data_IF_644592860521
#
_entry.id   IF_644592860521
#
_cell.length_a   1.000
_cell.length_b   1.000
_cell.length_c   1.000
_cell.angle_alpha   90.00
_cell.angle_beta   90.00
_cell.angle_gamma   90.00
#
_symmetry.space_group_name_H-M   'P 1'
#
loop_
_entity.id
_entity.type
_entity.pdbx_description
1 polymer ?
#
# COMPACT_ATOMS: atom_id res chain seq x y z
N UNK A 1 -24.89 -5.81 -13.39
CA UNK A 1 -24.32 -4.64 -13.70
C UNK A 1 -24.91 -3.40 -12.33
N UNK A 2 -23.73 -3.29 -12.00
CA UNK A 2 -23.75 -2.55 -11.07
C UNK A 2 -23.63 -1.24 -11.42
N UNK A 3 -25.28 -0.10 -11.08
CA UNK A 3 -24.54 1.37 -11.73
C UNK A 3 -23.60 2.11 -10.49
N UNK A 4 -22.81 2.66 -11.37
CA UNK A 4 -21.92 3.17 -10.06
C UNK A 4 -22.42 4.74 -10.43
N UNK A 5 -22.72 5.34 -9.07
CA UNK A 5 -23.51 6.61 -8.70
C UNK A 5 -22.75 7.29 -9.33
N UNK A 6 -23.64 8.47 -10.39
CA UNK A 6 -23.18 9.55 -10.64
C UNK A 6 -22.69 10.96 -9.96
N UNK A 7 -22.36 10.52 -8.73
CA UNK A 7 -22.02 11.60 -7.56
C UNK A 7 -20.52 11.59 -6.96
N UNK A 8 -19.35 10.85 -7.91
CA UNK A 8 -18.32 10.82 -7.13
C UNK A 8 -17.95 12.34 -7.38
N UNK A 9 -16.67 12.92 -6.60
CA UNK A 9 -15.59 13.39 -6.76
C UNK A 9 -14.51 13.44 -7.87
N UNK A 10 -14.07 14.31 -8.32
CA UNK A 10 -13.67 14.33 -9.69
C UNK A 10 -12.51 13.07 -9.93
N UNK A 11 -11.52 13.26 -8.56
CA UNK A 11 -10.27 12.31 -8.56
C UNK A 11 -11.08 10.87 -7.55
N UNK A 12 -12.40 10.68 -7.82
CA UNK A 12 -13.34 9.03 -7.36
C UNK A 12 -13.50 8.85 -9.22
N UNK A 13 -13.77 9.28 -9.73
CA UNK A 13 -14.07 9.50 -11.66
C UNK A 13 -12.87 9.13 -12.21
N UNK A 14 -11.58 9.51 -11.98
CA UNK A 14 -10.36 8.61 -12.71
C UNK A 14 -9.82 7.57 -11.95
N UNK A 15 -10.28 7.57 -10.69
CA UNK A 15 -10.32 6.14 -9.87
C UNK A 15 -11.11 4.97 -10.04
N UNK A 16 -12.54 5.58 -10.31
CA UNK A 16 -13.29 4.61 -11.04
C UNK A 16 -12.96 4.31 -12.44
N UNK A 17 -12.75 4.79 -12.75
CA UNK A 17 -12.10 4.92 -14.56
C UNK A 17 -10.92 3.95 -14.20
N UNK A 18 -10.31 4.04 -13.80
CA UNK A 18 -8.80 2.92 -13.34
C UNK A 18 -9.23 1.62 -12.83
N UNK A 19 -10.29 2.47 -12.02
CA UNK A 19 -10.80 0.54 -11.40
C UNK A 19 -12.20 0.17 -12.07
N UNK A 20 -12.74 0.69 -13.28
CA UNK A 20 -13.03 0.23 -13.99
C UNK A 20 -12.46 -0.45 -15.03
N UNK A 21 -10.96 -0.09 -15.73
CA UNK A 21 -10.18 -0.66 -16.60
C UNK A 21 -9.27 -1.71 -16.30
N UNK A 22 -9.43 -1.77 -14.57
CA UNK A 22 -8.85 -2.95 -13.61
C UNK A 22 -10.10 -4.03 -13.93
N UNK A 23 -11.37 -3.78 -13.71
CA UNK A 23 -12.04 -4.94 -13.92
C UNK A 23 -12.14 -5.65 -15.51
N UNK A 24 -12.39 -4.82 -16.20
CA UNK A 24 -12.14 -5.24 -17.91
C UNK A 24 -10.60 -6.20 -17.91
N UNK A 25 -9.76 -5.81 -17.53
CA UNK A 25 -8.23 -6.55 -17.65
C UNK A 25 -8.52 -7.73 -16.54
N UNK A 26 -9.34 -7.61 -15.48
CA UNK A 26 -9.30 -8.82 -14.84
C UNK A 26 -10.33 -9.91 -15.55
N UNK A 27 -11.41 -9.80 -15.92
CA UNK A 27 -12.44 -9.99 -16.77
C UNK A 27 -11.85 -11.23 -18.09
N UNK A 28 -10.62 -9.96 -18.68
CA UNK A 28 -10.15 -11.07 -20.28
C UNK A 28 -8.92 -11.83 -19.38
N UNK A 29 -7.89 -11.44 -18.42
CA UNK A 29 -7.33 -12.61 -17.54
C UNK A 29 -8.11 -13.59 -17.38
N UNK A 30 -9.19 -13.93 -17.01
CA UNK A 30 -10.21 -14.97 -16.80
C UNK A 30 -10.66 -15.63 -18.25
N UNK A 31 -10.63 -15.11 -19.09
CA UNK A 31 -11.50 -15.80 -20.24
C UNK A 31 -9.83 -16.23 -20.96
N UNK A 32 -8.87 -15.70 -20.57
CA UNK A 32 -7.84 -16.89 -21.12
C UNK A 32 -7.14 -18.18 -20.09
N UNK A 33 -8.24 -18.07 -19.20
CA UNK A 33 -7.68 -19.26 -18.29
C UNK A 33 -6.45 -19.02 -17.31
N UNK A 34 -5.99 -17.31 -17.45
CA UNK A 34 -4.81 -17.40 -16.59
C UNK A 34 -5.23 -17.33 -14.84
N UNK A 35 -4.57 -18.61 -14.19
CA UNK A 35 -4.58 -18.03 -12.18
C UNK A 35 -4.79 -16.84 -12.06
N UNK A 36 -5.79 -16.29 -11.31
CA UNK A 36 -5.94 -15.05 -10.48
C UNK A 36 -5.19 -15.22 -8.72
N UNK A 37 -4.87 -14.81 -8.22
CA UNK A 37 -4.18 -15.38 -6.87
C UNK A 37 -4.35 -13.26 -6.48
N UNK A 38 -5.41 -13.54 -5.60
CA UNK A 38 -5.72 -12.52 -4.38
C UNK A 38 -5.41 -11.89 -3.31
N UNK A 39 -4.60 -10.73 -2.61
CA UNK A 39 -3.66 -10.75 -2.10
C UNK A 39 -3.89 -9.51 -1.03
N UNK A 40 -3.87 -9.42 0.39
CA UNK A 40 -3.94 -8.53 1.22
C UNK A 40 -2.79 -7.16 1.22
N UNK A 41 -1.78 -8.09 1.65
CA UNK A 41 -1.07 -6.92 2.13
C UNK A 41 0.54 -7.00 1.60
N UNK A 42 1.34 -5.77 1.60
CA UNK A 42 3.02 -5.33 1.33
C UNK A 42 3.80 -6.68 1.51
N UNK A 43 3.74 -7.74 2.90
CA UNK A 43 4.92 -8.70 2.85
C UNK A 43 4.50 -9.97 2.15
N UNK A 44 3.61 -10.16 1.48
CA UNK A 44 3.52 -11.57 0.31
C UNK A 44 4.72 -11.14 -0.81
N UNK A 45 5.41 -11.73 -1.24
CA UNK A 45 6.25 -11.70 -2.56
C UNK A 45 5.47 -11.83 -3.43
N UNK A 46 4.83 -10.84 -4.55
CA UNK A 46 3.71 -11.40 -5.82
C UNK A 46 4.82 -11.99 -6.79
N UNK A 47 6.33 -12.13 -6.45
CA UNK A 47 6.93 -12.59 -7.40
C UNK A 47 6.89 -14.23 -7.21
N UNK A 48 6.47 -14.42 -6.32
CA UNK A 48 6.56 -16.42 -6.31
C UNK A 48 4.98 -16.52 -7.07
N UNK A 49 3.73 -15.77 -7.15
CA UNK A 49 2.93 -16.27 -8.31
C UNK A 49 3.24 -15.47 -9.35
N UNK A 50 3.45 -14.95 -9.46
CA UNK A 50 4.24 -14.27 -10.82
C UNK A 50 4.97 -15.38 -11.82
N UNK A 51 5.64 -15.68 -11.07
CA UNK A 51 6.51 -17.05 -11.66
C UNK A 51 5.65 -17.93 -12.28
N UNK A 52 4.88 -18.70 -12.13
CA UNK A 52 3.70 -19.35 -12.92
C UNK A 52 3.11 -18.84 -13.52
N UNK A 53 3.17 -16.94 -13.87
CA UNK A 53 2.15 -16.75 -14.92
C UNK A 53 1.04 -16.42 -14.08
N UNK A 54 0.62 -16.45 -13.18
CA UNK A 54 -1.05 -15.57 -12.34
C UNK A 54 -0.66 -14.42 -12.34
N UNK A 55 -1.73 -13.95 -11.99
CA UNK A 55 -1.98 -12.38 -12.08
C UNK A 55 -2.39 -12.49 -10.24
N UNK A 56 -1.58 -11.28 -10.17
CA UNK A 56 -2.00 -10.69 -8.51
C UNK A 56 -2.71 -9.75 -8.49
N UNK A 57 -3.66 -10.00 -7.66
CA UNK A 57 -4.57 -8.56 -7.29
C UNK A 57 -4.48 -8.21 -5.99
N UNK A 58 -4.71 -6.94 -5.68
CA UNK A 58 -4.70 -6.66 -4.64
C UNK A 58 -6.10 -6.65 -4.16
N UNK A 59 -6.28 -7.36 -2.59
CA UNK A 59 -7.56 -7.14 -2.20
C UNK A 59 -8.13 -6.33 -1.12
N UNK A 60 -7.54 -5.25 -0.80
CA UNK A 60 -7.98 -4.31 0.35
C UNK A 60 -8.78 -3.22 -0.28
N UNK A 61 -9.99 -3.01 0.57
CA UNK A 61 -10.31 -1.95 -0.17
C UNK A 61 -10.71 -0.73 1.21
N UNK A 62 -10.55 0.03 0.54
CA UNK A 62 -10.84 1.54 1.07
C UNK A 62 -12.17 2.35 1.06
N UNK A 63 -13.37 1.80 0.90
CA UNK A 63 -13.95 2.61 1.00
C UNK A 63 -15.18 1.96 2.02
N UNK A 64 -16.26 2.91 2.67
CA UNK A 64 -17.20 2.66 3.41
C UNK A 64 -18.72 1.73 2.85
N UNK A 65 -18.79 1.76 1.65
CA UNK A 65 -20.08 1.24 0.98
C UNK A 65 -20.51 0.35 1.87
N UNK A 66 -19.75 -1.14 1.97
CA UNK A 66 -19.86 -2.46 2.42
C UNK A 66 -19.76 -2.64 3.50
N UNK A 67 -19.02 -1.52 5.07
CA UNK A 67 -19.09 -1.42 5.80
C UNK A 67 -20.67 -1.87 6.55
N UNK A 68 -21.48 -1.88 6.25
CA UNK A 68 -22.67 -2.04 6.91
C UNK A 68 -22.85 -3.66 7.01
N UNK A 69 -22.79 -4.24 5.65
CA UNK A 69 -22.87 -5.51 5.48
C UNK A 69 -22.18 -6.07 6.75
N UNK A 70 -20.85 -5.88 6.49
CA UNK A 70 -19.41 -6.34 7.48
C UNK A 70 -20.03 -6.60 8.67
N UNK A 71 -20.24 -5.29 9.35
CA UNK A 71 -21.10 -4.83 10.37
C UNK A 71 -21.99 -6.29 10.87
N UNK A 72 -22.94 -6.78 10.22
CA UNK A 72 -23.61 -8.13 10.05
C UNK A 72 -23.33 -8.97 11.18
N UNK A 73 -21.61 -9.23 11.08
CA UNK A 73 -20.89 -10.25 11.44
C UNK A 73 -19.27 -9.82 12.29
N UNK A 74 -19.06 -8.93 11.72
CA UNK A 74 -18.06 -8.35 12.68
C UNK A 74 -18.23 -6.94 13.59
N UNK A 75 -17.26 -6.91 14.50
CA UNK A 75 -17.85 -6.00 15.19
C UNK A 75 -17.55 -4.59 15.14
N UNK A 76 -18.77 -3.86 15.33
CA UNK A 76 -18.57 -2.15 14.92
C UNK A 76 -16.80 -1.47 15.01
N UNK A 77 -16.83 -1.72 16.70
CA UNK A 77 -15.12 -1.53 16.90
C UNK A 77 -13.98 -1.71 16.22
N UNK A 78 -14.21 -2.29 14.97
CA UNK A 78 -12.73 -3.04 14.08
C UNK A 78 -12.58 -1.91 13.53
N UNK A 79 -11.52 -2.20 12.98
CA UNK A 79 -10.52 -1.63 11.79
C UNK A 79 -11.69 -1.35 10.40
N UNK A 80 -11.78 -0.06 9.85
CA UNK A 80 -12.44 0.25 8.80
C UNK A 80 -12.40 -0.24 7.59
N UNK A 81 -10.69 -0.67 7.31
CA UNK A 81 -9.88 -2.06 6.09
C UNK A 81 -10.13 -2.79 6.30
N UNK A 82 -9.85 -3.62 7.39
CA UNK A 82 -10.96 -5.29 7.64
C UNK A 82 -12.36 -5.33 7.06
N UNK A 83 -13.47 -4.81 7.87
CA UNK A 83 -14.30 -4.23 7.91
C UNK A 83 -14.67 -3.77 5.99
N UNK A 84 -14.50 -3.22 5.53
CA UNK A 84 -14.67 -2.81 4.21
C UNK A 84 -14.04 -4.24 3.14
N UNK A 85 -12.81 -4.50 3.31
CA UNK A 85 -12.85 -5.71 2.29
C UNK A 85 -13.05 -6.73 3.20
N UNK A 86 -13.77 -6.95 4.16
CA UNK A 86 -14.76 -8.49 4.30
C UNK A 86 -15.87 -8.05 3.22
N UNK A 87 -16.80 -7.00 4.08
CA UNK A 87 -17.89 -6.32 3.19
C UNK A 87 -17.70 -6.63 1.84
N UNK A 88 -17.22 -5.99 1.09
CA UNK A 88 -17.04 -6.20 -0.49
C UNK A 88 -16.87 -8.11 -0.85
N UNK A 89 -15.69 -8.36 -0.15
CA UNK A 89 -15.98 -10.02 -0.16
C UNK A 89 -17.43 -10.60 -0.05
N UNK A 90 -18.30 -10.66 0.69
CA UNK A 90 -19.21 -10.73 1.44
C UNK A 90 -20.46 -10.44 0.39
N UNK A 91 -20.19 -9.51 -0.39
CA UNK A 91 -21.26 -8.74 -1.14
C UNK A 91 -21.12 -8.55 -3.02
N UNK A 92 -19.98 -9.68 -2.97
CA UNK A 92 -19.74 -9.74 -4.44
C UNK A 92 -19.09 -8.38 -5.19
N UNK A 93 -19.15 -7.08 -4.34
CA UNK A 93 -19.00 -6.59 -4.96
C UNK A 93 -17.48 -5.96 -5.32
N UNK A 94 -16.48 -6.83 -4.82
CA UNK A 94 -14.80 -6.62 -5.42
C UNK A 94 -14.80 -7.66 -6.67
N UNK A 95 -14.78 -7.16 -7.76
CA UNK A 95 -14.23 -7.94 -8.77
C UNK A 95 -12.86 -9.10 -8.94
N UNK A 96 -12.02 -8.19 -8.28
CA UNK A 96 -10.74 -8.85 -7.54
C UNK A 96 -10.59 -9.64 -6.62
N UNK A 97 -11.73 -9.91 -6.05
CA UNK A 97 -12.17 -11.06 -4.86
C UNK A 97 -13.05 -12.25 -5.81
N UNK A 98 -13.74 -11.88 -6.25
CA UNK A 98 -14.55 -12.44 -7.12
C UNK A 98 -14.45 -13.28 -7.97
N UNK A 99 -13.22 -12.71 -9.03
CA UNK A 99 -12.03 -13.33 -10.11
C UNK A 99 -11.22 -14.26 -9.24
N UNK A 100 -10.73 -13.99 -7.82
CA UNK A 100 -9.74 -14.83 -7.33
C UNK A 100 -9.62 -16.33 -7.50
N UNK A 101 -8.88 -17.18 -7.70
CA UNK A 101 -8.83 -18.64 -7.35
C UNK A 101 -8.20 -19.01 -5.82
N UNK A 102 -7.26 -18.36 -5.53
CA UNK A 102 -6.86 -18.22 -3.87
C UNK A 102 -6.87 -16.88 -3.79
N UNK A 103 -7.30 -16.99 -2.38
CA UNK A 103 -7.17 -15.29 -1.75
C UNK A 103 -5.30 -15.88 -0.79
N UNK A 104 -4.70 -15.05 -0.60
CA UNK A 104 -3.67 -15.43 0.34
C UNK A 104 -4.01 -14.42 1.28
N UNK A 105 -3.20 -14.54 2.51
CA UNK A 105 -3.27 -13.39 3.67
C UNK A 105 -2.30 -13.84 4.81
N UNK A 106 -1.64 -12.96 5.30
CA UNK A 106 -0.38 -12.58 6.10
C UNK A 106 -0.88 -12.55 7.40
N UNK A 107 -0.29 -13.34 8.73
CA UNK A 107 -1.06 -13.14 9.93
C UNK A 107 0.11 -11.37 10.78
N UNK A 108 -0.98 -10.76 9.98
CA UNK A 108 -0.43 -9.57 10.27
C UNK A 108 -0.59 -8.76 11.51
N UNK A 109 -2.35 -9.22 11.60
CA UNK A 109 -2.80 -8.30 12.87
C UNK A 109 -3.91 -9.39 13.40
N UNK A 110 -4.47 -9.04 14.46
CA UNK A 110 -5.25 -9.58 15.10
C UNK A 110 -6.85 -10.35 14.23
N UNK A 111 -7.40 -8.79 14.05
CA UNK A 111 -8.27 -8.57 13.61
C UNK A 111 -8.15 -9.36 11.36
N UNK A 112 -7.26 -8.97 11.54
CA UNK A 112 -6.88 -9.60 9.50
C UNK A 112 -6.64 -11.40 9.93
N UNK A 113 -6.31 -12.01 11.17
CA UNK A 113 -6.22 -13.41 10.96
C UNK A 113 -7.71 -13.79 11.13
N UNK A 114 -8.53 -13.65 11.78
CA UNK A 114 -9.86 -14.09 11.86
C UNK A 114 -10.53 -13.77 10.67
N UNK A 115 -10.50 -12.37 10.12
CA UNK A 115 -11.12 -12.00 8.77
C UNK A 115 -10.95 -13.45 7.49
N UNK A 116 -9.13 -13.63 7.59
CA UNK A 116 -8.98 -14.41 6.63
C UNK A 116 -9.92 -16.18 6.51
N UNK A 117 -9.85 -16.30 7.80
CA UNK A 117 -10.85 -17.43 8.91
C UNK A 117 -12.07 -17.54 8.38
N UNK A 118 -13.26 -16.34 8.50
CA UNK A 118 -14.09 -16.11 7.42
C UNK A 118 -14.55 -15.85 6.46
N UNK A 119 -13.22 -15.35 5.80
CA UNK A 119 -13.25 -15.68 4.25
C UNK A 119 -13.15 -16.91 3.47
N UNK A 120 -12.57 -17.83 4.04
CA UNK A 120 -12.39 -19.25 3.74
C UNK A 120 -13.60 -19.80 3.33
N UNK A 121 -15.16 -19.13 3.98
CA UNK A 121 -16.35 -19.67 3.72
C UNK A 121 -16.90 -19.25 2.42
N UNK A 122 -16.37 -18.12 1.62
CA UNK A 122 -16.51 -18.18 0.52
C UNK A 122 -15.97 -18.21 -0.67
N UNK A 123 -14.55 -18.63 -1.15
CA UNK A 123 -13.45 -18.54 -0.90
C UNK A 123 -12.13 -19.60 -0.61
N UNK A 124 -11.25 -20.20 -1.32
CA UNK A 124 -9.97 -20.72 -1.04
C UNK A 124 -8.97 -20.02 -0.39
N UNK A 125 -8.79 -19.67 0.60
CA UNK A 125 -7.52 -19.07 1.72
C UNK A 125 -6.44 -19.93 1.91
N UNK A 126 -5.22 -19.12 1.54
CA UNK A 126 -3.93 -19.54 2.27
C UNK A 126 -3.63 -18.71 3.38
N UNK A 127 -3.02 -18.87 4.72
CA UNK A 127 -2.71 -18.06 5.12
C UNK A 127 -1.08 -18.25 4.96
N UNK A 128 -0.31 -17.21 5.47
CA UNK A 128 1.16 -16.95 5.38
C UNK A 128 1.38 -16.82 6.59
N UNK A 129 1.78 -17.56 7.77
CA UNK A 129 2.88 -16.99 9.31
C UNK A 129 3.61 -15.84 8.54
N UNK A 130 3.47 -14.58 9.45
CA UNK A 130 4.56 -13.56 9.19
C UNK A 130 5.19 -14.05 10.70
N UNK A 131 6.21 -13.81 10.80
CA UNK A 131 7.21 -13.63 11.83
C UNK A 131 7.33 -12.20 12.48
N UNK A 132 7.12 -11.83 13.61
CA UNK A 132 6.62 -10.35 14.17
C UNK A 132 7.92 -9.63 14.41
N UNK A 133 9.25 -10.90 14.70
CA UNK A 133 10.50 -10.05 14.63
C UNK A 133 11.27 -10.15 13.44
N UNK A 134 11.87 -8.85 13.04
CA UNK A 134 13.09 -9.20 11.67
C UNK A 134 14.51 -9.45 12.61
N UNK A 135 14.65 -10.58 12.96
CA UNK A 135 15.73 -11.18 13.30
C UNK A 135 15.82 -12.35 12.22
N UNK A 136 17.56 -12.85 12.64
CA UNK A 136 18.06 -14.24 11.57
C UNK A 136 17.11 -15.48 11.68
N UNK A 137 16.74 -15.66 12.89
CA UNK A 137 15.51 -17.08 13.08
C UNK A 137 14.56 -16.55 12.51
N UNK A 138 13.83 -15.21 12.47
CA UNK A 138 12.90 -14.75 11.99
C UNK A 138 12.73 -14.63 10.30
N UNK A 139 13.73 -14.79 9.83
CA UNK A 139 13.68 -15.04 8.41
C UNK A 139 13.59 -16.64 7.68
N UNK A 140 14.74 -16.70 8.28
CA UNK A 140 14.53 -17.98 8.02
C UNK A 140 12.96 -19.25 8.82
N UNK A 141 12.25 -18.78 9.26
CA UNK A 141 10.99 -19.20 9.58
C UNK A 141 9.88 -18.78 8.34
N UNK A 142 10.21 -17.29 7.84
CA UNK A 142 9.61 -16.74 6.77
C UNK A 142 9.92 -17.35 5.74
N UNK A 143 11.18 -17.83 5.20
CA UNK A 143 11.40 -17.91 4.05
C UNK A 143 10.62 -19.43 3.74
N UNK A 144 10.96 -20.18 5.18
CA UNK A 144 10.01 -21.98 5.17
C UNK A 144 8.58 -21.68 4.78
N UNK A 145 7.71 -20.35 5.33
CA UNK A 145 6.61 -20.40 4.54
C UNK A 145 6.22 -19.72 3.43
N UNK A 146 7.34 -18.75 2.85
CA UNK A 146 7.39 -18.60 0.95
C UNK A 146 7.58 -19.95 0.55
N UNK A 147 8.54 -21.31 0.85
CA UNK A 147 8.00 -22.39 0.29
C UNK A 147 7.40 -23.13 0.47
N UNK A 148 6.83 -23.44 1.83
CA UNK A 148 5.30 -24.07 1.70
C UNK A 148 4.28 -22.72 0.78
N UNK A 149 4.33 -21.77 0.98
CA UNK A 149 3.19 -21.25 -0.04
C UNK A 149 3.49 -21.74 -1.38
N UNK A 150 4.96 -21.51 -1.89
CA UNK A 150 4.85 -22.33 -3.60
C UNK A 150 4.86 -23.33 -3.51
N UNK A 151 4.75 -24.27 -2.53
CA UNK A 151 4.55 -25.71 -2.84
C UNK A 151 2.57 -25.43 -2.78
N UNK A 152 2.04 -24.50 -2.03
CA UNK A 152 0.23 -24.73 -2.21
C UNK A 152 -0.20 -24.20 -3.53
N UNK A 153 0.91 -23.42 -4.30
CA UNK A 153 0.76 -22.66 -5.89
C UNK A 153 0.73 -23.85 -6.42
N UNK A 154 2.21 -24.53 -6.46
CA UNK A 154 2.22 -25.57 -7.98
C UNK A 154 1.05 -27.13 -7.32
N UNK A 155 0.86 -27.00 -5.99
CA UNK A 155 -0.50 -28.43 -5.90
C UNK A 155 -1.41 -27.82 -6.64
N UNK A 156 -2.37 -26.38 -6.39
CA UNK A 156 -3.53 -26.11 -6.14
C UNK A 156 -3.60 -25.89 -8.05
N UNK A 157 -2.03 -25.38 -9.21
CA UNK A 157 -2.60 -25.11 -10.26
C UNK A 157 -1.93 -25.81 -10.89
N UNK A 158 -1.41 -27.16 -10.47
CA UNK A 158 -1.04 -28.16 -11.14
C UNK A 158 0.34 -27.66 -12.07
N UNK A 159 1.20 -27.01 -11.82
CA UNK A 159 2.96 -26.16 -12.31
C UNK A 159 3.76 -26.31 -11.36
N UNK A 160 4.64 -26.00 -12.06
CA UNK A 160 6.28 -25.81 -11.26
C UNK A 160 6.63 -24.26 -11.15
N UNK A 161 7.19 -23.84 -10.72
CA UNK A 161 7.41 -22.88 -10.55
C UNK A 161 9.45 -22.74 -9.83
N UNK A 162 9.82 -22.87 -10.90
CA UNK A 162 11.00 -22.70 -11.11
C UNK A 162 11.94 -21.30 -10.33
N UNK A 163 13.22 -21.63 -9.75
CA UNK A 163 14.35 -20.22 -9.03
C UNK A 163 14.32 -19.61 -10.44
N UNK A 164 14.60 -19.95 -11.14
CA UNK A 164 14.98 -19.28 -12.62
C UNK A 164 13.65 -17.99 -12.76
N UNK A 165 12.36 -18.66 -12.97
CA UNK A 165 11.32 -18.21 -13.05
C UNK A 165 10.94 -16.94 -12.30
N UNK A 166 11.41 -17.15 -10.70
CA UNK A 166 11.11 -16.43 -9.31
C UNK A 166 12.14 -15.42 -9.47
N UNK A 167 13.64 -15.23 -9.87
CA UNK A 167 14.37 -13.96 -10.34
C UNK A 167 13.86 -13.19 -11.23
N UNK A 168 13.64 -14.34 -12.33
CA UNK A 168 13.10 -13.13 -13.24
C UNK A 168 12.03 -12.23 -13.34
N UNK A 169 10.76 -12.48 -12.34
CA UNK A 169 10.05 -12.00 -11.47
C UNK A 169 11.04 -10.83 -10.52
N UNK A 170 11.64 -11.13 -9.76
CA UNK A 170 12.60 -10.15 -8.93
C UNK A 170 13.02 -8.86 -9.04
N UNK A 171 13.81 -9.70 -10.80
CA UNK A 171 14.22 -8.29 -11.36
C UNK A 171 12.81 -7.40 -12.27
N UNK A 172 11.77 -7.85 -12.48
CA UNK A 172 11.01 -6.93 -12.97
C UNK A 172 10.61 -6.15 -12.14
N UNK A 173 9.84 -6.71 -10.95
CA UNK A 173 9.66 -6.15 -9.43
C UNK A 173 10.61 -5.09 -9.26
N UNK A 174 11.70 -5.69 -9.11
CA UNK A 174 13.36 -4.15 -8.69
C UNK A 174 13.36 -3.16 -9.61
N UNK A 175 13.31 -3.39 -10.96
CA UNK A 175 12.89 -2.32 -11.99
C UNK A 175 11.49 -1.57 -11.48
N UNK A 176 10.83 -2.03 -11.50
CA UNK A 176 9.18 -1.15 -11.13
C UNK A 176 9.91 -0.43 -9.71
N UNK A 177 10.10 -1.23 -8.47
CA UNK A 177 10.25 -0.27 -7.51
C UNK A 177 11.03 0.80 -7.70
N UNK A 178 12.17 0.44 -8.58
CA UNK A 178 13.69 1.66 -8.70
C UNK A 178 12.49 3.05 -9.30
N UNK A 179 11.79 2.58 -10.42
CA UNK A 179 11.35 3.84 -10.83
C UNK A 179 10.14 4.45 -10.28
N UNK A 180 9.32 3.78 -9.36
CA UNK A 180 8.82 4.08 -8.38
C UNK A 180 9.44 5.24 -7.08
N UNK A 181 10.21 4.46 -6.56
CA UNK A 181 11.09 5.38 -6.15
C UNK A 181 12.00 6.52 -6.71
N UNK A 182 12.08 6.85 -7.84
CA UNK A 182 12.71 7.93 -8.48
C UNK A 182 11.23 8.87 -8.60
N UNK A 183 10.03 8.65 -9.08
CA UNK A 183 8.63 9.43 -8.98
C UNK A 183 8.67 9.82 -7.54
N UNK A 184 8.92 9.11 -6.54
CA UNK A 184 8.93 9.93 -5.34
C UNK A 184 9.63 10.85 -5.17
N UNK A 185 11.02 10.21 -5.21
CA UNK A 185 11.98 11.12 -5.15
C UNK A 185 11.82 12.64 -5.65
N UNK A 186 10.91 13.09 -6.52
CA UNK A 186 11.19 14.36 -7.82
C UNK A 186 10.24 15.24 -6.34
N UNK A 187 9.48 14.74 -5.71
CA UNK A 187 9.39 15.32 -4.45
C UNK A 187 10.24 16.38 -3.42
N UNK A 188 11.56 15.49 -3.86
CA UNK A 188 12.71 15.96 -2.55
C UNK A 188 13.29 17.31 -3.40
N UNK A 189 13.14 18.14 -4.20
CA UNK A 189 12.98 19.58 -5.04
C UNK A 189 12.30 20.05 -4.31
N UNK A 190 12.97 21.31 -4.06
CA UNK A 190 12.28 22.47 -3.15
C UNK A 190 12.32 23.75 -4.15
N UNK A 191 11.22 24.44 -4.63
CA UNK A 191 9.82 24.33 -4.47
C UNK A 191 9.48 22.57 -4.81
N UNK A 192 8.65 22.13 -5.05
CA UNK A 192 7.81 20.24 -5.08
C UNK A 192 7.69 20.77 -6.60
N UNK A 193 7.92 19.95 -7.64
CA UNK A 193 7.71 20.16 -8.90
C UNK A 193 5.71 19.67 -8.93
N UNK A 194 5.20 18.93 -8.43
CA UNK A 194 4.00 18.57 -8.51
C UNK A 194 3.25 18.44 -6.97
N UNK A 195 1.74 18.23 -6.93
CA UNK A 195 1.35 18.33 -5.72
C UNK A 195 1.28 16.40 -5.10
N UNK A 196 1.76 16.45 -3.89
CA UNK A 196 1.94 15.07 -3.11
C UNK A 196 0.60 14.30 -4.02
N UNK A 197 -0.73 14.41 -3.90
CA UNK A 197 -1.95 13.85 -4.26
C UNK A 197 -2.01 13.26 -5.93
N UNK A 198 -1.23 13.84 -6.38
CA UNK A 198 -0.97 13.60 -8.04
C UNK A 198 -0.14 12.16 -7.97
N UNK A 199 1.40 12.47 -7.58
CA UNK A 199 2.33 11.50 -7.12
C UNK A 199 2.14 10.20 -6.16
N UNK A 200 0.73 10.11 -5.12
CA UNK A 200 0.19 9.02 -4.49
C UNK A 200 -0.85 8.23 -5.87
N UNK A 201 -1.40 9.17 -6.76
CA UNK A 201 -2.37 8.91 -7.19
C UNK A 201 -2.08 7.89 -8.35
N UNK A 202 -0.39 8.33 -8.93
CA UNK A 202 0.33 7.56 -9.93
C UNK A 202 1.08 6.03 -9.20
N UNK A 203 1.49 5.95 -7.93
CA UNK A 203 1.71 5.32 -7.07
C UNK A 203 1.13 4.51 -6.68
N UNK A 204 -0.52 5.06 -6.48
CA UNK A 204 -1.55 3.99 -6.13
C UNK A 204 -1.85 3.32 -7.26
N UNK A 205 -2.23 3.63 -8.79
CA UNK A 205 -2.93 3.16 -9.36
C UNK A 205 -2.27 2.11 -10.30
N UNK A 206 -0.59 2.35 -9.44
CA UNK A 206 0.28 1.59 -10.33
C UNK A 206 0.57 0.30 -10.07
N UNK A 207 -0.35 0.25 -8.70
CA UNK A 207 -0.51 -0.95 -7.93
C UNK A 207 -1.87 -2.00 -8.76
N UNK A 208 -2.73 -1.47 -9.68
CA UNK A 208 -3.70 -2.58 -10.17
C UNK A 208 -3.19 -2.88 -11.17
N UNK A 209 -2.17 -2.34 -11.72
CA UNK A 209 -2.01 -2.61 -12.99
C UNK A 209 -1.44 -4.32 -12.96
N UNK A 210 -2.18 -5.06 -13.92
CA UNK A 210 -2.36 -6.53 -13.73
C UNK A 210 -0.80 -6.75 -15.17
N UNK A 211 -0.77 -6.32 -15.66
CA UNK A 211 0.76 -6.27 -16.61
C UNK A 211 1.51 -5.58 -16.81
N UNK A 212 2.44 -6.14 -15.78
CA UNK A 212 3.84 -5.31 -15.08
C UNK A 212 4.87 -5.20 -16.03
N UNK A 213 4.71 -6.07 -17.44
CA UNK A 213 5.50 -5.57 -18.50
C UNK A 213 5.40 -4.15 -18.84
N UNK A 214 6.31 -3.35 -19.08
CA UNK A 214 6.59 -2.03 -19.52
C UNK A 214 6.14 -1.03 -18.51
N UNK A 215 5.36 -1.67 -17.33
CA UNK A 215 5.18 -0.44 -16.36
C UNK A 215 6.39 0.21 -15.50
N UNK A 216 6.95 -0.43 -15.99
CA UNK A 216 8.46 0.35 -14.75
C UNK A 216 9.01 1.49 -16.29
N UNK A 217 8.50 1.35 -17.78
CA UNK A 217 8.89 2.50 -18.87
C UNK A 217 7.77 3.72 -18.61
N UNK A 218 6.20 3.22 -18.72
CA UNK A 218 5.73 3.85 -17.69
C UNK A 218 5.45 4.82 -16.60
N UNK A 219 6.42 4.33 -15.85
CA UNK A 219 6.45 5.03 -14.34
C UNK A 219 7.55 6.22 -14.84
N UNK A 220 8.64 6.00 -15.24
CA UNK A 220 9.82 6.16 -15.91
C UNK A 220 9.04 7.39 -16.51
N UNK A 221 8.72 7.03 -17.80
CA UNK A 221 8.02 8.08 -18.44
C UNK A 221 7.49 9.88 -17.99
N UNK A 222 6.59 9.57 -16.86
CA UNK A 222 6.28 10.56 -15.78
C UNK A 222 6.83 11.18 -15.23
N UNK A 223 8.08 10.37 -14.67
CA UNK A 223 8.89 10.87 -14.06
C UNK A 223 9.56 12.04 -15.03
N UNK A 224 10.55 11.44 -16.07
CA UNK A 224 10.90 12.15 -17.38
C UNK A 224 10.57 13.56 -17.43
N UNK A 225 8.79 13.76 -17.53
CA UNK A 225 7.93 14.49 -18.02
C UNK A 225 8.18 15.26 -16.66
N UNK A 226 7.88 15.28 -15.53
CA UNK A 226 7.76 16.18 -14.52
C UNK A 226 9.38 16.62 -14.34
N UNK A 227 10.84 15.84 -14.49
CA UNK A 227 12.31 16.34 -13.98
C UNK A 227 12.09 17.53 -15.39
N UNK A 228 11.46 16.90 -16.76
CA UNK A 228 11.78 18.17 -17.77
C UNK A 228 10.61 19.20 -17.29
N UNK A 229 9.84 19.31 -17.04
CA UNK A 229 8.96 20.83 -16.66
C UNK A 229 9.47 21.25 -15.45
N UNK A 230 9.88 20.69 -14.64
CA UNK A 230 10.71 21.32 -13.91
C UNK A 230 12.20 22.30 -13.86
N UNK A 231 12.84 21.59 -14.66
CA UNK A 231 13.84 22.46 -15.34
C UNK A 231 13.65 23.11 -16.46
N UNK A 232 12.37 23.72 -16.82
CA UNK A 232 11.57 24.66 -17.24
C UNK A 232 11.24 25.19 -16.72
N UNK A 233 11.52 25.67 -15.05
CA UNK A 233 10.75 26.29 -14.10
C UNK A 233 9.36 26.30 -13.50
N UNK A 234 9.06 24.79 -14.12
CA UNK A 234 7.62 24.99 -13.63
C UNK A 234 7.44 23.95 -12.11
N UNK A 235 6.81 24.35 -11.42
CA UNK A 235 6.81 24.06 -10.10
C UNK A 235 5.55 25.11 -9.02
N UNK A 236 5.48 24.20 -8.19
CA UNK A 236 3.95 25.10 -7.20
C UNK A 236 4.36 25.56 -6.10
N UNK A 237 5.33 26.54 -6.14
CA UNK A 237 6.18 27.18 -5.25
C UNK A 237 6.58 26.99 -4.48
N UNK A 238 6.81 27.92 -2.88
CA UNK A 238 6.80 27.47 -1.50
C UNK A 238 6.17 27.12 -0.64
N UNK A 239 6.14 25.85 -0.55
CA UNK A 239 4.79 25.21 0.39
C UNK A 239 5.93 24.69 1.93
N UNK A 240 5.18 24.74 3.14
CA UNK A 240 5.55 23.51 4.20
C UNK A 240 5.44 22.21 3.58
N UNK A 241 6.45 21.36 3.88
CA UNK A 241 6.96 20.37 3.22
C UNK A 241 6.19 19.31 4.17
N UNK A 242 5.53 18.34 3.52
CA UNK A 242 4.84 17.26 4.52
C UNK A 242 4.93 16.26 4.49
N UNK A 243 5.44 15.12 5.28
CA UNK A 243 5.45 13.43 5.73
C UNK A 243 4.29 12.87 5.94
N UNK A 244 3.55 12.39 5.04
CA UNK A 244 2.16 11.54 5.55
C UNK A 244 2.73 9.63 6.35
N UNK A 245 2.65 9.74 7.11
CA UNK A 245 2.90 8.37 8.07
C UNK A 245 1.29 7.46 8.13
N UNK A 246 1.88 6.47 8.64
CA UNK A 246 0.57 5.11 9.54
C UNK A 246 -0.24 4.23 8.16
N UNK A 247 -1.19 4.55 8.58
CA UNK A 247 -2.04 3.50 7.53
C UNK A 247 -2.23 3.70 5.75
N UNK A 248 -2.33 2.76 4.98
CA UNK A 248 -2.45 3.08 3.76
C UNK A 248 -3.28 4.79 3.14
N UNK A 249 -2.67 4.61 2.52
CA UNK A 249 -3.40 6.25 1.99
C UNK A 249 -3.66 5.72 0.56
N UNK A 250 -5.28 5.89 0.56
CA UNK A 250 -5.46 5.98 -0.95
C UNK A 250 -7.27 5.98 -0.81
N UNK A 251 -8.12 5.52 -1.25
CA UNK A 251 -9.34 5.74 -1.71
C UNK A 251 -9.98 6.92 -0.86
N UNK A 252 -10.79 6.38 0.41
CA UNK A 252 -11.31 7.58 0.75
C UNK A 252 -10.24 7.84 2.10
N UNK A 253 -9.42 7.82 2.80
CA UNK A 253 -8.32 8.44 2.77
C UNK A 253 -7.36 9.35 2.55
N UNK A 254 -7.46 9.36 1.28
CA UNK A 254 -6.85 10.54 0.61
C UNK A 254 -7.49 11.88 0.80
N UNK A 255 -8.75 12.01 1.63
CA UNK A 255 -9.15 12.97 2.59
C UNK A 255 -7.93 14.57 3.16
N UNK A 256 -7.30 13.32 3.85
CA UNK A 256 -6.28 13.68 4.42
C UNK A 256 -5.38 14.53 4.07
N UNK A 257 -4.76 13.68 2.96
CA UNK A 257 -3.99 14.63 1.93
C UNK A 257 -4.03 15.58 1.19
N UNK A 258 -5.71 15.78 0.73
CA UNK A 258 -6.47 16.75 0.37
C UNK A 258 -6.47 18.08 1.10
N UNK A 259 -6.47 17.39 2.47
CA UNK A 259 -7.12 18.48 3.01
C UNK A 259 -5.51 19.34 3.94
N UNK A 260 -4.63 18.80 3.70
CA UNK A 260 -3.00 19.32 3.69
C UNK A 260 -2.84 20.24 2.95
N UNK A 261 -3.21 20.00 1.41
CA UNK A 261 -2.78 20.66 0.17
C UNK A 261 -3.68 21.82 -0.04
N UNK A 262 -4.94 21.90 0.22
CA UNK A 262 -6.19 22.79 0.17
C UNK A 262 -5.97 23.78 0.95
N UNK A 263 -5.18 23.42 2.16
CA UNK A 263 -4.78 24.30 3.50
C UNK A 263 -3.11 25.08 3.15
N UNK A 264 -2.71 24.75 2.05
CA UNK A 264 -1.62 25.39 1.55
C UNK A 264 -0.01 24.46 2.16
N UNK A 265 -0.05 23.15 2.46
CA UNK A 265 0.80 22.87 2.44
C UNK A 265 1.05 21.71 1.19
N UNK A 266 2.17 21.15 0.86
CA UNK A 266 2.54 19.88 0.11
C UNK A 266 2.94 18.72 0.90
N UNK A 267 2.62 17.69 0.42
CA UNK A 267 2.90 15.93 0.57
C UNK A 267 4.24 15.54 -0.14
N UNK A 268 5.15 16.13 0.32
CA UNK A 268 6.47 15.22 -0.61
C UNK A 268 6.54 13.63 -0.32
N UNK A 269 6.48 13.08 0.77
CA UNK A 269 6.25 11.88 1.46
C UNK A 269 5.56 11.15 2.09
N UNK A 270 5.39 9.80 1.17
CA UNK A 270 4.48 8.55 1.50
C UNK A 270 5.13 7.65 2.21
N UNK A 271 5.40 7.34 3.63
CA UNK A 271 6.09 6.37 3.95
C UNK A 271 5.23 4.85 4.18
N UNK A 272 3.92 5.21 4.44
CA UNK A 272 2.72 3.81 4.18
C UNK A 272 3.12 3.24 3.27
N UNK A 273 2.14 1.85 3.39
CA UNK A 273 2.06 0.31 2.51
C UNK A 273 2.02 1.14 0.81
N UNK A 274 1.06 2.49 0.87
CA UNK A 274 1.27 3.08 -0.73
C UNK A 274 2.45 3.87 -0.93
N UNK A 275 3.29 4.09 -0.40
CA UNK A 275 4.47 5.15 -0.42
C UNK A 275 5.93 4.05 -1.15
N UNK A 276 6.55 4.75 0.34
CA UNK A 276 7.83 4.43 0.37
C UNK A 276 8.70 3.09 0.70
N UNK A 277 7.44 2.69 1.86
CA UNK A 277 7.59 1.47 2.65
C UNK A 277 8.02 0.11 2.09
N UNK A 278 7.35 -0.18 0.95
CA UNK A 278 7.64 -1.44 0.19
C UNK A 278 8.35 -1.39 -0.50
N UNK A 279 9.18 -0.12 -1.16
CA UNK A 279 9.78 -0.20 -2.47
C UNK A 279 11.52 -0.62 -2.18
N UNK A 280 11.81 -1.40 -1.08
CA UNK A 280 13.26 -1.76 -0.55
C UNK A 280 12.98 -2.79 -1.73
N UNK A 281 14.59 -3.13 -2.28
CA UNK A 281 15.03 -4.23 -3.92
C UNK A 281 15.42 -5.39 -2.93
N UNK A 282 15.19 -6.42 -3.79
CA UNK A 282 15.64 -7.77 -3.28
C UNK A 282 16.63 -8.18 -4.02
N UNK A 283 17.81 -8.79 -3.14
CA UNK A 283 19.36 -8.73 -3.56
C UNK A 283 19.24 -9.89 -4.59
N UNK A 284 19.38 -9.62 -5.52
CA UNK A 284 19.19 -9.72 -6.95
C UNK A 284 21.09 -11.39 -7.41
N UNK A 285 21.37 -11.17 -6.78
CA UNK A 285 22.85 -11.88 -6.31
C UNK A 285 22.83 -12.56 -5.28
N UNK A 286 21.87 -12.99 -4.51
CA UNK A 286 21.94 -13.82 -3.64
C UNK A 286 21.92 -15.05 -4.09
N UNK A 287 22.33 -16.08 -3.88
CA UNK A 287 22.20 -17.58 -4.62
C UNK A 287 20.70 -18.41 -4.40
N UNK A 288 19.93 -18.00 -3.28
CA UNK A 288 18.64 -18.57 -2.56
C UNK A 288 17.51 -17.67 -2.79
N UNK A 289 17.01 -17.30 -4.01
CA UNK A 289 16.15 -16.29 -4.04
C UNK A 289 14.78 -16.27 -3.24
N UNK A 290 14.76 -17.40 -2.21
CA UNK A 290 13.55 -17.65 -0.92
C UNK A 290 14.13 -16.88 -0.06
N UNK A 291 15.66 -16.90 0.37
CA UNK A 291 16.15 -15.94 1.30
C UNK A 291 16.26 -14.64 1.04
N UNK A 292 16.76 -14.24 -0.09
CA UNK A 292 16.46 -13.08 -0.80
C UNK A 292 15.11 -12.08 -0.83
N UNK A 293 14.32 -13.20 -1.12
CA UNK A 293 12.39 -12.66 -0.91
C UNK A 293 12.31 -12.32 0.61
N UNK A 294 12.72 -13.28 1.26
CA UNK A 294 12.68 -13.12 2.70
C UNK A 294 13.32 -12.32 3.53
N UNK A 295 14.53 -11.89 2.89
CA UNK A 295 15.10 -10.98 3.65
C UNK A 295 14.67 -9.11 3.72
N UNK A 296 14.34 -9.36 2.17
CA UNK A 296 13.67 -7.98 1.89
C UNK A 296 12.27 -7.84 2.43
N UNK A 297 11.53 -8.97 2.25
CA UNK A 297 10.03 -8.62 2.91
C UNK A 297 9.64 -8.60 4.75
N UNK A 298 10.84 -9.50 5.12
CA UNK A 298 10.28 -9.31 6.30
C UNK A 298 10.65 -8.09 6.99
N UNK A 299 11.89 -7.53 6.34
CA UNK A 299 12.80 -5.88 6.95
C UNK A 299 11.33 -5.19 6.66
N UNK A 300 10.03 -5.17 5.73
CA UNK A 300 9.49 -4.13 5.64
C UNK A 300 8.96 -3.51 7.13
N UNK A 301 9.18 -2.14 7.24
CA UNK A 301 8.30 -1.81 8.03
C UNK A 301 7.13 -1.50 9.06
N UNK A 302 6.79 -2.53 9.12
CA UNK A 302 5.08 -2.12 9.50
C UNK A 302 4.36 -2.32 10.88
N UNK A 303 3.85 -1.75 11.77
CA UNK A 303 3.53 -1.62 12.68
C UNK A 303 3.18 -3.07 13.69
N UNK A 304 3.14 -3.84 12.30
CA UNK A 304 2.87 -5.56 13.45
C UNK A 304 4.45 -5.88 13.38
N UNK A 305 5.45 -5.49 13.38
CA UNK A 305 6.33 -5.83 13.99
C UNK A 305 7.02 -5.73 15.28
N UNK A 306 7.67 -5.98 16.14
CA UNK A 306 7.81 -5.91 17.37
C UNK A 306 9.55 -6.41 17.63
N UNK A 307 10.70 -5.18 18.07
CA UNK A 307 10.72 -4.43 17.77
C UNK A 307 10.56 -3.62 16.34
N UNK A 308 10.34 -2.46 16.03
CA UNK A 308 9.91 -1.91 14.74
C UNK A 308 10.70 -0.97 14.37
N UNK A 309 12.24 -1.18 14.54
CA UNK A 309 12.96 -0.05 14.64
C UNK A 309 13.38 -0.04 12.60
N UNK A 310 12.67 -0.61 11.79
CA UNK A 310 13.05 -0.59 10.36
C UNK A 310 12.35 0.78 10.33
N UNK A 311 10.79 0.87 10.81
CA UNK A 311 10.21 2.05 10.21
C UNK A 311 10.81 3.12 10.69
N UNK A 312 11.59 2.97 12.07
CA UNK A 312 11.49 4.38 12.50
C UNK A 312 12.90 4.79 12.00
N UNK A 313 14.12 3.77 11.69
CA UNK A 313 15.04 3.83 10.74
C UNK A 313 14.44 4.80 9.25
N UNK A 314 13.96 4.07 8.84
CA UNK A 314 13.22 4.48 6.75
C UNK A 314 12.61 6.07 7.63
N UNK A 315 11.62 5.91 8.66
CA UNK A 315 11.22 7.90 8.47
C UNK A 315 12.36 8.74 9.11
N UNK A 316 12.87 8.35 9.56
CA UNK A 316 14.35 9.20 9.95
C UNK A 316 14.71 9.58 8.80
N UNK A 317 15.30 8.70 7.67
CA UNK A 317 15.83 9.00 6.65
C UNK A 317 15.32 9.79 5.66
N UNK A 318 13.82 9.27 5.28
CA UNK A 318 12.81 9.99 4.50
C UNK A 318 12.47 11.29 5.02
N UNK A 319 12.60 12.18 6.40
CA UNK A 319 11.90 13.42 6.75
C UNK A 319 13.77 13.82 6.10
N UNK A 320 14.71 13.34 6.42
CA UNK A 320 16.27 14.67 6.03
C UNK A 320 16.05 14.58 4.72
N UNK A 321 15.85 13.10 3.98
CA UNK A 321 15.84 13.31 2.36
C UNK A 321 14.86 14.27 1.83
N UNK A 322 13.40 14.45 1.98
CA UNK A 322 12.58 15.17 2.16
C UNK A 322 12.25 16.58 2.62
N UNK A 323 13.60 16.62 3.38
CA UNK A 323 13.71 18.16 3.87
C UNK A 323 11.87 18.78 4.27
N UNK A 324 11.51 18.02 5.55
CA UNK A 324 10.20 17.52 5.67
C UNK A 324 9.77 18.45 7.37
N UNK A 325 9.18 19.67 6.69
CA UNK A 325 8.57 20.48 7.77
C UNK A 325 7.78 20.01 9.05
N UNK A 326 7.09 19.09 8.35
CA UNK A 326 5.91 18.68 9.44
C UNK A 326 5.69 17.13 9.22
N UNK A 327 4.89 16.41 10.07
CA UNK A 327 4.81 14.93 9.89
C UNK A 327 3.28 14.63 10.50
N UNK A 328 2.65 14.04 9.97
CA UNK A 328 1.42 13.76 9.59
C UNK A 328 0.95 12.15 9.97
N UNK A 329 0.70 11.43 10.93
CA UNK A 329 0.38 10.17 11.16
C UNK A 329 -1.04 9.96 11.44
N UNK A 330 -1.64 9.29 9.80
CA UNK A 330 -2.55 9.17 9.74
C UNK A 330 -2.94 7.50 10.36
N UNK A 331 -4.03 7.70 11.15
CA UNK A 331 -4.49 5.90 11.29
C UNK A 331 -5.92 6.07 11.40
N UNK A 332 -6.18 4.67 10.90
CA UNK A 332 -7.28 4.28 10.63
C UNK A 332 -8.23 4.19 12.20
N UNK A 333 -9.25 4.37 12.56
CA UNK A 333 -9.90 3.88 14.05
C UNK A 333 -10.06 2.67 13.42
N UNK A 334 -9.67 2.58 15.29
CA UNK A 334 -9.28 1.07 15.70
C UNK A 334 -8.12 0.10 15.14
N UNK A 335 -7.82 0.80 14.54
CA UNK A 335 -6.27 0.46 14.40
C UNK A 335 -4.99 0.44 15.48
N UNK A 336 -5.43 -0.43 16.03
CA UNK A 336 -4.56 -0.46 17.42
C UNK A 336 -3.07 -0.50 17.17
N UNK A 337 -2.12 -1.22 16.46
CA UNK A 337 -0.77 -1.39 16.09
C UNK A 337 -0.02 -0.28 15.75
N UNK A 338 -1.21 0.87 14.72
CA UNK A 338 -0.49 1.93 14.51
C UNK A 338 -0.63 3.29 15.67
N UNK A 339 -2.19 2.91 16.10
CA UNK A 339 -2.22 4.04 17.19
C UNK A 339 -1.08 3.70 17.98
N UNK A 340 -0.99 2.52 18.79
CA UNK A 340 0.02 3.07 19.78
C UNK A 340 1.33 3.14 19.39
N UNK A 341 2.02 2.83 17.88
CA UNK A 341 3.32 3.14 17.67
C UNK A 341 3.18 4.85 17.56
N UNK A 342 1.98 5.45 17.77
CA UNK A 342 1.74 7.02 17.09
C UNK A 342 2.89 7.49 18.33
N UNK A 343 2.85 7.22 19.23
CA UNK A 343 4.15 7.49 20.46
C UNK A 343 5.29 7.33 20.25
N UNK A 344 6.11 6.39 19.31
CA UNK A 344 7.00 6.24 18.85
C UNK A 344 7.67 7.19 18.11
N UNK A 345 6.88 6.84 16.78
CA UNK A 345 6.79 8.17 15.74
C UNK A 345 7.06 9.16 16.39
N UNK A 346 5.92 9.64 17.31
CA UNK A 346 6.01 10.99 17.95
C UNK A 346 7.31 11.42 18.66
N UNK A 347 8.15 10.46 19.47
CA UNK A 347 9.33 10.53 19.73
C UNK A 347 10.45 10.78 19.06
N UNK A 348 10.46 10.07 17.64
CA UNK A 348 11.63 10.37 16.50
C UNK A 348 11.11 11.80 16.41
N UNK A 349 10.09 11.94 15.56
CA UNK A 349 9.77 13.60 15.66
C UNK A 349 10.05 14.92 15.74
N UNK A 350 9.18 14.68 17.15
CA UNK A 350 9.68 15.68 18.09
C UNK A 350 11.33 15.79 19.10
N UNK A 351 11.41 14.55 19.50
CA UNK A 351 12.05 14.76 20.45
C UNK A 351 13.41 14.68 19.82
N UNK A 352 13.66 14.31 18.57
CA UNK A 352 15.20 13.72 18.02
C UNK A 352 15.00 14.42 17.00
N UNK A 353 14.04 15.47 16.24
CA UNK A 353 13.83 15.73 14.71
C UNK A 353 13.83 17.17 15.17
N UNK A 354 12.85 17.45 15.99
CA UNK A 354 12.74 18.59 16.99
C UNK A 354 11.35 19.24 15.74
N UNK A 355 10.67 18.78 14.99
CA UNK A 355 9.95 19.26 13.88
C UNK A 355 8.49 19.07 14.29
N UNK A 356 7.19 19.88 13.62
CA UNK A 356 5.55 19.47 14.38
C UNK A 356 5.64 18.07 13.73
N UNK A 357 4.52 17.46 14.33
CA UNK A 357 3.68 16.35 14.34
C UNK A 357 2.49 16.33 15.35
N UNK A 358 1.41 15.60 14.69
CA UNK A 358 0.24 15.80 14.37
C UNK A 358 -0.50 14.14 14.27
N UNK A 359 -1.51 13.53 14.79
CA UNK A 359 -2.02 12.25 14.20
C UNK A 359 -3.06 13.07 14.02
N UNK A 360 -3.86 12.13 12.93
CA UNK A 360 -5.38 12.06 12.32
C UNK A 360 -5.55 10.31 12.48
N UNK A 361 -6.69 10.52 13.17
CA UNK A 361 -7.62 9.58 13.45
C UNK A 361 -8.66 9.64 12.47
N UNK A 362 -8.74 8.81 11.58
CA UNK A 362 -10.14 8.81 10.48
C UNK A 362 -10.77 7.15 10.14
N UNK A 363 -11.76 7.11 9.63
CA UNK A 363 -12.11 5.81 8.88
C UNK A 363 -12.33 6.45 7.41
N UNK A 364 -13.27 5.58 6.69
CA UNK A 364 -13.66 5.62 5.26
C UNK A 364 -14.76 6.77 4.69
N UNK A 365 -15.69 6.73 5.97
CA UNK A 365 -16.74 7.77 5.36
C UNK A 365 -16.43 9.44 5.33
N UNK A 366 -17.22 10.26 4.98
CA UNK A 366 -16.99 11.80 4.57
C UNK A 366 -17.57 12.41 6.09
N UNK A 367 -17.82 11.84 6.92
CA UNK A 367 -18.28 12.82 7.83
C UNK A 367 -17.42 13.54 8.45
N UNK A 368 -16.15 13.26 8.71
CA UNK A 368 -15.08 13.97 9.22
C UNK A 368 -14.40 14.88 9.14
N UNK A 369 -14.52 15.20 7.30
CA UNK A 369 -13.86 16.08 6.32
C UNK A 369 -13.56 17.42 6.87
N UNK A 370 -14.54 17.80 7.41
CA UNK A 370 -14.40 19.38 7.96
C UNK A 370 -13.77 19.52 9.43
N UNK A 371 -13.86 18.68 9.93
CA UNK A 371 -12.76 18.31 11.18
C UNK A 371 -11.68 18.33 10.64
N UNK A 372 -10.92 17.36 9.92
CA UNK A 372 -9.84 16.96 9.25
C UNK A 372 -9.27 18.56 8.66
N UNK A 373 -10.00 19.19 7.80
CA UNK A 373 -9.65 20.43 7.25
C UNK A 373 -9.44 21.57 8.60
N UNK A 374 -10.22 21.70 9.23
CA UNK A 374 -9.68 22.85 10.60
C UNK A 374 -8.59 22.06 11.26
N UNK A 375 -8.23 21.14 11.73
CA UNK A 375 -7.00 20.32 11.82
C UNK A 375 -5.43 20.66 11.72
N UNK A 376 -5.83 20.15 9.95
CA UNK A 376 -4.77 20.52 8.45
C UNK A 376 -4.28 21.84 8.77
N UNK A 377 -5.64 22.40 8.95
CA UNK A 377 -5.23 24.54 8.36
C UNK A 377 -4.36 24.97 9.91
N UNK A 378 -4.74 24.18 10.85
CA UNK A 378 -4.01 25.08 12.54
C UNK A 378 -2.81 24.34 12.16
N UNK A 379 -2.16 23.19 11.03
CA UNK A 379 -1.30 22.34 11.54
C UNK A 379 -0.10 23.44 11.08
N UNK A 380 -0.71 23.69 9.70
CA UNK A 380 -0.21 23.93 8.58
C UNK A 380 0.45 25.54 9.07
N UNK A 381 -0.56 26.54 9.83
CA UNK A 381 -0.22 27.81 10.53
C UNK A 381 0.95 27.59 11.13
N UNK A 382 1.21 26.33 11.21
CA UNK A 382 2.35 26.42 12.95
C UNK A 382 3.28 26.34 12.18
N UNK A 383 3.72 25.95 10.70
CA UNK A 383 5.19 25.87 10.13
C UNK A 383 5.53 26.74 9.06
#
# INVERSE_FOLDING_TARGET
>A
MVELKKELPEIFEEFAEQRKNSFLAIKEVKEKEIPVVGVFCTYLPREIPNAMGAAVVGLCSVSDETIPDAEKDLPRNLCPLIKSSYGFAKTDKCPFFYFSDLVVGETTCDGKKKMYEMLADFKPVHVVELPNCQTEDGIQLYKKELLRFKKVLEDKFETTITDEAVLHQIKLRNGINKALRRLQYVMAHDPAPVNGLDVINTVYGSGFDINTEGLEDRINAVTDKIEKEYTEGKNIGKKPRILVTGSPSGGAALKVIRAIEDNGGVVVCFENCTGMKPLAMVDEENPDVYDALARKYLNIGCSCMSPNKNRLDLLDELIDDFQVDGVVDLVLQACHTYNVETALVKKLVKDKKGIPYTVVETDYSQADIEQINTRMAAFIEML
#
